data_IF_556006321197
#
_entry.id   IF_556006321197
#
_cell.length_a   1.000
_cell.length_b   1.000
_cell.length_c   1.000
_cell.angle_alpha   90.00
_cell.angle_beta   90.00
_cell.angle_gamma   90.00
#
_symmetry.space_group_name_H-M   'P 1'
#
loop_
_entity.id
_entity.type
_entity.pdbx_description
1 polymer ?
#
# COMPACT_ATOMS: atom_id res chain seq x y z
N UNK A 1 -14.42 -0.47 11.17
CA UNK A 1 -14.15 -1.75 9.71
C UNK A 1 -12.65 -1.82 10.09
N UNK A 2 -12.33 -0.83 9.15
CA UNK A 2 -10.59 -0.26 8.63
C UNK A 2 -9.74 -0.68 9.52
N UNK A 3 -9.39 0.09 10.69
CA UNK A 3 -9.14 0.12 12.04
C UNK A 3 -8.91 -1.53 12.72
N UNK A 4 -9.72 -2.10 12.49
CA UNK A 4 -10.10 -3.50 13.23
C UNK A 4 -9.53 -4.76 12.46
N UNK A 5 -9.87 -4.51 11.10
CA UNK A 5 -9.05 -5.18 10.05
C UNK A 5 -7.72 -5.25 10.31
N UNK A 6 -6.74 -3.79 10.35
CA UNK A 6 -5.74 -3.52 10.74
C UNK A 6 -4.90 -4.00 12.05
N UNK A 7 -5.61 -3.88 12.97
CA UNK A 7 -5.46 -4.38 14.68
C UNK A 7 -5.63 -5.47 14.41
N UNK A 8 -6.37 -6.70 14.07
CA UNK A 8 -6.33 -7.79 14.23
C UNK A 8 -4.86 -8.59 12.78
N UNK A 9 -4.93 -8.26 11.74
CA UNK A 9 -3.64 -8.09 11.68
C UNK A 9 -2.11 -7.77 11.83
N UNK A 10 -2.30 -6.78 12.60
CA UNK A 10 -0.76 -6.81 13.31
C UNK A 10 -1.05 -7.20 14.39
N UNK A 11 -1.90 -8.01 15.02
CA UNK A 11 -1.96 -9.16 16.15
C UNK A 11 -1.16 -10.52 15.79
N UNK A 12 -2.02 -10.69 14.66
CA UNK A 12 -1.54 -11.99 14.08
C UNK A 12 0.07 -12.10 13.50
N UNK A 13 0.77 -10.82 13.03
CA UNK A 13 1.93 -10.82 12.56
C UNK A 13 2.69 -10.22 14.27
N UNK A 14 2.20 -10.05 15.31
CA UNK A 14 3.13 -9.43 16.63
C UNK A 14 4.04 -8.56 16.20
N UNK A 15 2.96 -7.22 15.72
CA UNK A 15 3.35 -5.87 15.44
C UNK A 15 2.98 -5.01 16.18
N UNK A 16 1.95 -5.43 17.12
CA UNK A 16 1.18 -4.60 17.87
C UNK A 16 1.96 -3.31 18.20
N UNK A 17 3.37 -3.25 18.60
CA UNK A 17 3.85 -1.82 18.90
C UNK A 17 3.51 -0.39 17.59
N UNK A 18 3.35 -1.46 16.18
CA UNK A 18 3.10 -0.57 14.90
C UNK A 18 1.23 -0.25 14.82
N UNK A 19 0.31 -0.98 16.05
CA UNK A 19 -0.82 -0.30 15.68
C UNK A 19 -1.66 0.59 15.68
N UNK A 20 -0.58 1.98 16.61
CA UNK A 20 -1.41 3.31 16.65
C UNK A 20 -0.94 3.93 15.36
N UNK A 21 0.03 3.61 14.74
CA UNK A 21 0.66 4.50 13.67
C UNK A 21 0.26 3.89 12.19
N UNK A 22 -0.31 2.95 12.26
CA UNK A 22 -0.80 2.10 11.67
C UNK A 22 -2.43 2.23 11.30
N UNK A 23 -2.97 2.66 12.50
CA UNK A 23 -4.36 3.09 12.44
C UNK A 23 -4.10 4.26 12.11
N UNK A 24 -3.94 5.56 12.28
CA UNK A 24 -3.40 6.56 11.74
C UNK A 24 -3.12 6.80 10.58
N UNK A 25 -2.05 6.33 10.20
CA UNK A 25 -1.89 6.17 8.50
C UNK A 25 -3.15 5.75 7.37
N UNK A 26 -4.02 4.52 8.03
CA UNK A 26 -4.70 3.96 7.08
C UNK A 26 -5.87 4.73 7.03
N UNK A 27 -6.35 5.40 8.75
CA UNK A 27 -7.64 6.71 8.43
C UNK A 27 -7.26 7.54 7.82
N UNK A 28 -5.84 7.99 7.70
CA UNK A 28 -5.74 9.24 6.60
C UNK A 28 -5.66 8.85 5.60
N UNK A 29 -5.29 8.05 4.81
CA UNK A 29 -5.11 7.27 3.61
C UNK A 29 -6.49 6.87 2.68
N UNK A 30 -7.41 6.33 3.78
CA UNK A 30 -8.99 6.05 3.53
C UNK A 30 -9.56 7.24 3.65
N UNK A 31 -9.09 8.60 4.32
CA UNK A 31 -10.55 9.51 4.29
C UNK A 31 -10.34 10.40 3.64
N UNK A 32 -8.89 10.06 2.68
CA UNK A 32 -8.38 10.71 1.64
C UNK A 32 -8.95 10.15 0.61
N UNK A 33 -9.36 8.80 0.51
CA UNK A 33 -9.52 8.37 -1.32
C UNK A 33 -10.89 8.38 -0.54
N UNK A 34 -11.70 8.24 0.29
CA UNK A 34 -13.22 8.64 0.21
C UNK A 34 -13.78 9.80 -0.16
N UNK A 35 -12.99 10.98 0.17
CA UNK A 35 -13.37 12.12 -0.36
C UNK A 35 -12.84 12.45 -1.38
N UNK A 36 -12.09 12.15 -2.05
CA UNK A 36 -11.77 12.15 -3.69
C UNK A 36 -12.59 12.01 -4.85
N UNK A 37 -13.05 10.52 -4.26
CA UNK A 37 -14.18 9.60 -5.11
C UNK A 37 -15.70 10.76 -4.58
N UNK A 38 -15.94 11.02 -3.79
CA UNK A 38 -16.87 12.24 -3.60
C UNK A 38 -16.80 13.12 -4.31
N UNK A 39 -15.57 13.77 -4.31
CA UNK A 39 -15.40 15.15 -5.22
C UNK A 39 -16.11 15.13 -6.58
N UNK A 40 -15.90 13.71 -7.26
CA UNK A 40 -16.13 13.03 -8.48
C UNK A 40 -17.43 13.18 -8.91
N UNK A 41 -18.37 13.35 -8.61
CA UNK A 41 -19.22 13.62 -9.14
C UNK A 41 -20.44 12.72 -9.57
N UNK A 42 -20.17 11.63 -9.27
CA UNK A 42 -20.40 10.37 -9.84
C UNK A 42 -21.78 9.91 -8.99
N UNK A 43 -22.12 10.23 -8.19
CA UNK A 43 -23.63 10.19 -7.48
C UNK A 43 -23.57 8.41 -6.78
N UNK A 44 -22.74 7.62 -6.95
CA UNK A 44 -21.96 6.16 -6.45
C UNK A 44 -21.61 6.00 -5.28
N UNK A 45 -22.15 5.33 -4.22
CA UNK A 45 -21.37 5.03 -2.94
C UNK A 45 -19.47 4.88 -2.99
N UNK A 46 -18.90 5.71 -2.40
CA UNK A 46 -16.98 5.36 -2.45
C UNK A 46 -16.60 4.44 -2.16
N UNK A 47 -16.20 3.55 -3.69
CA UNK A 47 -15.53 2.49 -3.25
C UNK A 47 -13.76 2.65 -2.91
N UNK A 48 -13.46 1.98 -1.64
CA UNK A 48 -12.59 1.81 -1.57
C UNK A 48 -11.86 0.59 -1.13
N UNK A 49 -10.47 0.14 -1.22
CA UNK A 49 -10.18 -1.27 -1.03
C UNK A 49 -8.79 -0.68 -0.44
N UNK A 50 -8.22 -1.39 0.42
CA UNK A 50 -7.09 -1.61 1.20
C UNK A 50 -6.29 -2.58 0.95
N UNK A 51 -4.84 -2.94 1.36
CA UNK A 51 -3.75 -4.02 1.85
C UNK A 51 -2.94 -3.66 2.52
N UNK A 52 -2.44 -4.47 3.60
CA UNK A 52 -1.20 -4.06 4.47
C UNK A 52 -0.17 -5.45 4.18
N UNK A 53 1.02 -5.57 3.24
CA UNK A 53 1.57 -5.87 3.12
C UNK A 53 2.53 -5.61 4.21
N UNK A 54 3.46 -7.29 4.73
CA UNK A 54 4.48 -7.14 5.62
C UNK A 54 5.41 -8.04 4.84
N UNK A 55 7.35 -7.34 4.64
CA UNK A 55 8.14 -7.90 4.25
C UNK A 55 9.37 -7.40 4.25
N UNK A 56 10.23 -7.60 3.96
CA UNK A 56 11.69 -7.26 3.95
C UNK A 56 11.65 -5.83 5.03
N UNK A 57 11.61 -6.43 6.42
CA UNK A 57 11.55 -5.20 7.33
C UNK A 57 11.09 -3.84 7.04
N UNK A 58 9.73 -4.31 6.65
CA UNK A 58 8.79 -2.72 5.98
C UNK A 58 7.01 -3.47 5.97
N UNK A 59 6.15 -2.61 6.76
CA UNK A 59 4.94 -2.53 6.46
C UNK A 59 4.59 -1.74 5.50
N UNK A 60 4.04 -2.13 4.37
CA UNK A 60 3.86 -1.39 3.15
C UNK A 60 1.51 -1.55 3.29
N UNK A 61 1.11 -0.25 3.11
CA UNK A 61 -0.09 0.42 3.31
C UNK A 61 -0.61 0.94 1.85
N UNK A 62 -1.26 0.17 1.50
CA UNK A 62 -2.12 0.63 -0.04
C UNK A 62 -3.38 0.80 0.47
N UNK A 63 -3.87 1.67 -0.32
CA UNK A 63 -5.46 2.22 -0.44
C UNK A 63 -5.84 2.44 -1.98
N UNK A 64 -6.61 1.35 -2.23
CA UNK A 64 -6.89 2.01 -3.82
C UNK A 64 -8.05 2.90 -3.54
N UNK A 65 -8.68 3.59 -5.05
CA UNK A 65 -9.80 4.68 -4.91
C UNK A 65 -9.99 4.77 -6.55
N UNK A 66 -11.15 4.80 -6.45
CA UNK A 66 -11.55 4.84 -8.30
C UNK A 66 -11.39 6.80 -8.77
N UNK A 67 -11.24 7.25 -8.60
CA UNK A 67 -10.68 8.46 -8.62
C UNK A 67 -8.95 8.93 -9.49
N UNK A 68 -8.91 8.60 -10.63
CA UNK A 68 -7.92 8.68 -11.15
C UNK A 68 -6.85 9.94 -10.89
N UNK A 69 -7.60 11.14 -10.13
CA UNK A 69 -6.65 12.36 -10.04
C UNK A 69 -5.79 11.97 -8.75
N UNK A 70 -3.99 12.52 -8.79
CA UNK A 70 -3.19 12.38 -8.08
C UNK A 70 -4.19 12.94 -6.68
N UNK A 71 -3.59 12.60 -5.47
CA UNK A 71 -3.57 12.57 -4.35
C UNK A 71 -3.58 14.00 -4.26
N UNK A 72 -4.70 15.20 -3.64
CA UNK A 72 -4.51 16.73 -3.70
C UNK A 72 -3.69 17.06 -1.95
N UNK A 73 -2.37 17.14 -2.61
CA UNK A 73 -1.58 17.70 -1.19
C UNK A 73 -2.22 19.03 -1.19
N UNK A 74 -2.84 19.23 -0.14
CA UNK A 74 -3.94 20.66 0.52
C UNK A 74 -2.73 21.25 1.28
N UNK A 75 -2.21 22.31 0.57
CA UNK A 75 -1.36 23.62 1.57
C UNK A 75 -2.55 24.23 2.75
N UNK A 76 -1.21 23.90 3.80
CA UNK A 76 -2.67 24.53 4.90
C UNK A 76 -3.37 26.07 4.96
N UNK A 77 -4.49 26.17 4.90
CA UNK A 77 -4.89 27.61 5.92
C UNK A 77 -4.61 27.32 7.48
N UNK A 78 -4.01 27.92 8.29
CA UNK A 78 -3.95 28.11 9.23
C UNK A 78 -5.01 27.43 10.72
N UNK A 79 -6.30 27.31 9.86
CA UNK A 79 -7.83 27.24 10.77
C UNK A 79 -8.41 26.05 10.54
N UNK A 80 -7.89 24.86 9.25
CA UNK A 80 -8.53 23.72 8.82
C UNK A 80 -7.77 22.63 8.92
N UNK A 81 -8.85 21.67 9.59
CA UNK A 81 -8.00 20.21 9.77
C UNK A 81 -8.60 19.35 8.39
N UNK A 82 -8.61 20.50 7.29
CA UNK A 82 -8.79 19.61 6.00
C UNK A 82 -7.50 19.97 5.42
N UNK A 83 -6.26 18.70 5.48
CA UNK A 83 -5.29 18.97 4.68
C UNK A 83 -4.33 18.12 5.38
N UNK A 84 -4.36 18.05 6.99
CA UNK A 84 -3.08 17.31 7.86
C UNK A 84 -2.69 15.87 7.02
N UNK A 85 -3.77 15.39 6.57
CA UNK A 85 -3.84 13.95 6.15
C UNK A 85 -2.46 13.32 5.42
N UNK A 86 -2.29 14.13 4.56
CA UNK A 86 -0.88 13.59 3.73
C UNK A 86 0.60 13.98 4.66
N UNK A 87 0.20 15.22 5.22
CA UNK A 87 1.38 15.92 5.99
C UNK A 87 1.70 14.42 7.12
N UNK A 88 0.98 14.21 7.90
CA UNK A 88 0.80 12.97 9.04
C UNK A 88 1.30 11.70 7.85
N UNK A 89 1.02 11.36 6.76
CA UNK A 89 1.46 10.12 5.85
C UNK A 89 2.87 10.09 5.67
N UNK A 90 3.83 11.53 5.06
CA UNK A 90 4.86 11.92 4.96
C UNK A 90 5.76 12.16 5.70
N UNK A 91 5.34 12.44 7.34
CA UNK A 91 5.97 12.96 8.81
C UNK A 91 5.88 11.02 9.16
N UNK A 92 5.14 9.95 9.24
CA UNK A 92 4.88 9.35 9.79
C UNK A 92 5.69 7.90 9.02
N UNK A 93 5.83 8.05 8.26
CA UNK A 93 6.36 6.82 6.36
C UNK A 93 7.46 7.34 6.12
N UNK A 94 8.43 6.11 6.24
CA UNK A 94 9.51 5.96 4.88
C UNK A 94 9.83 7.06 3.82
N UNK A 95 8.70 5.90 3.31
CA UNK A 95 7.92 6.40 1.78
C UNK A 95 6.89 6.14 1.80
N UNK A 96 6.35 7.41 0.93
CA UNK A 96 4.56 7.37 0.16
C UNK A 96 4.51 7.67 -0.92
N UNK A 97 4.16 7.59 -2.00
CA UNK A 97 3.56 7.89 -3.11
C UNK A 97 1.98 7.53 -3.92
N UNK A 98 2.12 7.59 -5.09
CA UNK A 98 0.78 7.40 -5.53
C UNK A 98 0.88 6.43 -6.80
N UNK A 99 0.24 5.63 -7.45
CA UNK A 99 0.50 5.32 -9.17
C UNK A 99 -0.75 5.21 -9.56
N UNK A 100 -1.27 5.15 -10.72
CA UNK A 100 -2.51 4.73 -11.56
C UNK A 100 -2.72 3.21 -10.70
N UNK A 101 -4.34 2.88 -10.80
CA UNK A 101 -4.63 1.54 -10.50
C UNK A 101 -4.01 0.39 -11.54
N UNK A 102 -3.67 -0.76 -11.41
CA UNK A 102 -3.13 -1.32 -12.38
C UNK A 102 -4.61 -2.46 -13.10
N UNK A 103 -5.49 -1.94 -12.31
CA UNK A 103 -7.43 -2.10 -12.77
C UNK A 103 -7.72 -1.54 -13.78
N UNK A 104 -6.74 -0.38 -14.31
CA UNK A 104 -7.05 0.93 -15.11
C UNK A 104 -8.27 1.78 -14.80
N UNK A 105 -8.56 1.37 -13.47
CA UNK A 105 -9.68 2.32 -12.85
C UNK A 105 -8.90 3.25 -11.48
N UNK A 106 -9.29 4.33 -11.63
CA UNK A 106 -8.92 5.03 -10.14
C UNK A 106 -7.15 5.04 -9.93
N UNK A 107 -7.11 4.61 -8.82
CA UNK A 107 -5.79 5.11 -8.17
C UNK A 107 -4.69 4.19 -6.96
N UNK A 108 -3.98 4.28 -6.33
CA UNK A 108 -2.99 3.18 -5.67
C UNK A 108 -2.67 4.41 -4.44
N UNK A 109 -3.18 4.92 -3.61
CA UNK A 109 -2.00 5.75 -2.56
C UNK A 109 -1.75 4.50 -1.51
N UNK A 110 -0.18 4.98 -1.21
CA UNK A 110 0.63 3.84 -0.61
C UNK A 110 1.85 4.74 0.22
N UNK A 111 1.70 4.28 1.74
CA UNK A 111 3.19 4.30 2.45
C UNK A 111 3.32 3.19 3.12
N UNK A 112 5.04 3.28 3.38
CA UNK A 112 6.03 2.37 3.76
C UNK A 112 6.03 2.89 5.25
N UNK A 113 5.91 2.40 6.55
CA UNK A 113 6.45 2.64 7.31
C UNK A 113 7.72 1.01 8.13
N UNK A 114 8.76 1.77 8.83
CA UNK A 114 9.74 0.38 9.22
C UNK A 114 8.95 -0.58 10.21
N UNK A 115 9.22 -2.30 10.05
CA UNK A 115 8.67 -2.97 10.89
C UNK A 115 10.02 -3.95 11.18
N UNK A 116 9.65 -5.03 12.04
CA UNK A 116 10.99 -6.01 12.20
C UNK A 116 10.48 -6.61 10.75
N UNK A 117 11.93 -7.23 10.64
CA UNK A 117 11.91 -8.25 9.60
C UNK A 117 10.47 -9.35 9.95
N UNK A 118 9.78 -9.52 8.88
CA UNK A 118 9.12 -11.19 9.47
C UNK A 118 10.45 -12.29 10.05
N UNK A 119 10.01 -12.97 10.94
CA UNK A 119 10.98 -14.05 11.08
C UNK A 119 10.95 -15.11 10.13
N UNK A 120 11.86 -15.34 9.70
CA UNK A 120 12.54 -15.61 8.14
C UNK A 120 12.44 -17.29 8.34
N UNK A 121 10.60 -17.70 7.27
CA UNK A 121 10.09 -18.75 7.67
C UNK A 121 11.41 -19.86 7.35
N UNK A 122 12.21 -20.34 8.28
CA UNK A 122 12.44 -21.77 8.30
C UNK A 122 11.92 -22.40 7.65
N UNK A 123 10.93 -22.92 7.31
CA UNK A 123 10.30 -23.63 6.65
C UNK A 123 11.52 -23.80 4.68
N UNK A 124 12.43 -24.72 5.18
CA UNK A 124 13.33 -24.71 4.24
C UNK A 124 12.54 -26.02 3.71
N UNK A 125 11.52 -25.92 2.39
CA UNK A 125 10.89 -26.79 2.07
C UNK A 125 11.91 -27.14 0.82
N UNK A 126 12.02 -28.30 0.91
CA UNK A 126 13.30 -28.87 -0.31
C UNK A 126 13.02 -28.87 -1.64
N UNK A 127 11.99 -28.48 -1.79
CA UNK A 127 11.59 -28.52 -3.29
C UNK A 127 11.11 -26.97 -3.69
N UNK A 128 10.87 -26.15 -3.22
CA UNK A 128 10.51 -25.06 -3.81
C UNK A 128 11.56 -24.20 -3.63
N UNK A 129 11.99 -23.72 -4.81
CA UNK A 129 13.21 -22.56 -5.22
C UNK A 129 12.78 -21.22 -4.21
N UNK A 130 13.98 -21.00 -2.97
CA UNK A 130 13.83 -20.20 -2.26
C UNK A 130 14.27 -18.82 -3.35
N UNK A 131 13.54 -18.03 -3.02
CA UNK A 131 14.15 -16.76 -3.47
C UNK A 131 15.26 -15.72 -2.18
N UNK A 132 16.42 -16.16 -2.41
CA UNK A 132 17.51 -15.98 -1.43
C UNK A 132 17.57 -14.04 -1.57
N UNK A 133 16.88 -13.13 -0.87
CA UNK A 133 17.11 -12.05 -1.15
C UNK A 133 18.61 -11.60 -1.01
N UNK A 134 18.56 -11.72 -2.18
CA UNK A 134 19.85 -10.70 -2.46
C UNK A 134 19.63 -9.46 -2.43
N UNK A 135 19.91 -8.62 -0.62
CA UNK A 135 19.89 -7.54 -0.76
C UNK A 135 20.45 -6.57 -1.46
N UNK A 136 20.15 -6.51 -2.42
CA UNK A 136 20.25 -5.18 -2.91
C UNK A 136 19.76 -3.95 -2.33
N UNK A 137 20.43 -3.60 -1.35
CA UNK A 137 20.02 -2.05 -0.98
C UNK A 137 20.13 -1.25 -2.49
N UNK A 138 18.86 -1.06 -2.14
CA UNK A 138 18.80 -0.05 -3.23
C UNK A 138 19.20 1.20 -3.10
N UNK A 139 20.16 1.48 -3.95
CA UNK A 139 20.74 2.85 -3.73
C UNK A 139 20.01 3.77 -4.06
N UNK A 140 20.08 4.92 -2.96
CA UNK A 140 19.13 5.84 -2.55
C UNK A 140 19.01 6.89 -3.98
N UNK A 141 20.08 6.88 -4.64
CA UNK A 141 20.26 7.36 -6.17
C UNK A 141 19.64 6.27 -7.34
N UNK A 142 19.20 5.07 -7.15
CA UNK A 142 18.89 4.54 -8.41
C UNK A 142 17.54 4.92 -8.66
N UNK A 143 17.74 5.86 -9.76
CA UNK A 143 16.35 6.50 -10.47
C UNK A 143 16.66 5.14 -11.50
N UNK A 144 15.13 4.84 -12.14
CA UNK A 144 14.85 3.72 -12.63
C UNK A 144 14.10 4.36 -13.76
N UNK A 145 15.04 5.30 -14.48
CA UNK A 145 14.53 5.86 -15.97
C UNK A 145 14.22 5.18 -16.70
N UNK A 146 14.58 3.73 -16.74
CA UNK A 146 14.24 2.81 -18.17
C UNK A 146 12.90 1.87 -17.86
N UNK A 147 12.03 3.03 -18.45
CA UNK A 147 10.76 2.91 -18.51
C UNK A 147 10.85 1.02 -18.96
N UNK A 148 11.82 0.54 -20.53
CA UNK A 148 11.71 -1.05 -21.01
C UNK A 148 12.00 -1.81 -19.85
N UNK A 149 12.55 -1.56 -18.19
CA UNK A 149 13.05 -2.47 -17.49
C UNK A 149 11.73 -2.27 -16.75
N UNK A 150 11.16 -1.04 -16.14
CA UNK A 150 9.62 -1.36 -15.73
C UNK A 150 8.68 -1.98 -16.58
N UNK A 151 8.45 -1.60 -17.51
CA UNK A 151 7.38 -2.71 -18.67
C UNK A 151 7.50 -3.81 -18.08
N UNK A 152 8.57 -4.51 -18.71
CA UNK A 152 9.30 -6.16 -18.20
C UNK A 152 9.36 -6.74 -16.92
N UNK A 153 9.11 -5.84 -15.92
CA UNK A 153 9.67 -6.52 -14.26
C UNK A 153 7.56 -6.63 -14.16
N UNK A 154 7.07 -5.22 -14.87
CA UNK A 154 5.17 -5.16 -14.79
C UNK A 154 4.69 -6.42 -15.16
N UNK A 155 4.99 -6.39 -16.74
CA UNK A 155 4.91 -7.79 -17.34
C UNK A 155 4.88 -9.39 -16.59
N UNK A 156 6.25 -9.62 -15.99
CA UNK A 156 6.58 -10.52 -14.98
C UNK A 156 5.20 -10.78 -13.94
N UNK A 157 5.65 -9.84 -13.20
CA UNK A 157 4.61 -9.89 -12.31
C UNK A 157 3.07 -10.11 -12.30
N UNK A 158 2.41 -9.57 -13.78
CA UNK A 158 1.46 -9.84 -14.14
C UNK A 158 1.20 -11.56 -14.53
N UNK A 159 2.05 -12.24 -15.62
CA UNK A 159 2.32 -13.40 -15.52
C UNK A 159 2.36 -14.20 -14.32
N UNK A 160 2.59 -13.76 -13.50
CA UNK A 160 2.65 -14.39 -11.69
C UNK A 160 1.01 -14.41 -11.53
N UNK A 161 0.91 -13.51 -11.47
CA UNK A 161 -0.87 -13.14 -10.46
C UNK A 161 -1.80 -13.89 -11.23
N UNK A 162 -1.42 -14.28 -12.95
CA UNK A 162 -2.32 -15.08 -13.88
C UNK A 162 -2.02 -16.67 -13.41
N UNK A 163 -1.30 -16.88 -12.59
CA UNK A 163 -1.19 -18.40 -12.39
C UNK A 163 -1.49 -18.60 -10.79
N UNK A 164 -1.50 -17.76 -10.11
CA UNK A 164 -2.54 -17.38 -8.79
C UNK A 164 -3.78 -18.54 -9.09
N UNK A 165 -4.80 -19.55 -8.61
CA UNK A 165 -5.64 -20.24 -8.81
C UNK A 165 -6.59 -18.75 -8.54
N UNK A 166 -7.53 -18.58 -8.91
CA UNK A 166 -8.92 -17.68 -9.09
C UNK A 166 -9.66 -18.92 -7.38
N UNK A 167 -9.72 -18.55 -6.35
CA UNK A 167 -10.42 -18.47 -4.98
C UNK A 167 -12.19 -18.72 -5.52
N UNK A 168 -12.89 -19.55 -6.38
CA UNK A 168 -13.85 -19.57 -6.43
C UNK A 168 -14.50 -20.50 -4.81
N UNK A 169 -15.04 -19.59 -3.97
CA UNK A 169 -15.82 -19.86 -3.18
C UNK A 169 -16.41 -18.52 -2.69
N UNK A 170 -18.07 -18.25 -2.39
CA UNK A 170 -18.46 -19.06 -1.91
C UNK A 170 -20.18 -18.71 -2.50
N UNK A 171 -21.03 -19.35 -2.99
CA UNK A 171 -22.65 -19.34 -3.27
C UNK A 171 -22.89 -19.11 -2.04
#
# INVERSE_FOLDING_TARGET
>A
MARQAAAELLEDWRLTDLLDTTALLISELITNAVRATQSSGGGSRPIVSMRISWAAGSLILEVWDRNPKPPELQVQYLHGESGRGLHIVEALSTAAAYCPSPTGVGKVTWCQIEAPAPPESQESHPLLPHRRATVARADPGLVFDDMAVLKRVLAGLQALDSRLPRSDAMR
#
